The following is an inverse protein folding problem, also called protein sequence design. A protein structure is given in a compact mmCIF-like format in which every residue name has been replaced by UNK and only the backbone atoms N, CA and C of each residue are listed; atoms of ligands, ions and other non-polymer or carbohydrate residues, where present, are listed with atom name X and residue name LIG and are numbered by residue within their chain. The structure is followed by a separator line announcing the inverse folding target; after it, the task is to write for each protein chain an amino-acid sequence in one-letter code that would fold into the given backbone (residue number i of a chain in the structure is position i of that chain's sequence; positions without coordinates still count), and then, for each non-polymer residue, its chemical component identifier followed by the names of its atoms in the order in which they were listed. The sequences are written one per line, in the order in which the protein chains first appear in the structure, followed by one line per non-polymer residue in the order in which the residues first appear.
data_IF_071323161029
#
_entry.id   IF_071323161029
#
_cell.length_a   1.000
_cell.length_b   1.000
_cell.length_c   1.000
_cell.angle_alpha   90.00
_cell.angle_beta   90.00
_cell.angle_gamma   90.00
#
_symmetry.space_group_name_H-M   'P 1'
#
loop_
_entity.id
_entity.type
_entity.pdbx_description
1 polymer ?
#
# COMPACT_ATOMS: atom_id res chain seq x y z
N UNK A 1 -1.67 -14.84 -46.25
CA UNK A 1 -1.10 -14.10 -45.26
C UNK A 1 0.35 -14.26 -44.91
N UNK A 2 1.28 -13.09 -45.37
CA UNK A 2 2.72 -13.12 -45.89
C UNK A 2 3.41 -13.73 -44.55
N UNK A 3 4.25 -14.74 -44.43
CA UNK A 3 4.83 -14.84 -43.22
C UNK A 3 5.91 -13.55 -43.02
N UNK A 4 6.14 -12.17 -42.57
CA UNK A 4 6.92 -11.39 -42.05
C UNK A 4 8.25 -12.58 -42.05
N UNK A 5 9.43 -12.62 -42.72
CA UNK A 5 10.70 -13.16 -42.68
C UNK A 5 11.17 -12.56 -41.60
N UNK A 6 11.57 -12.55 -40.34
CA UNK A 6 12.60 -11.84 -39.60
C UNK A 6 13.66 -11.73 -40.04
N UNK A 7 14.21 -11.06 -40.28
CA UNK A 7 16.06 -11.39 -40.38
C UNK A 7 16.60 -11.28 -39.13
N UNK A 8 16.96 -12.66 -38.85
CA UNK A 8 17.80 -13.02 -38.00
C UNK A 8 19.37 -13.00 -37.95
N UNK A 9 19.58 -11.89 -38.48
CA UNK A 9 21.24 -11.79 -39.10
C UNK A 9 21.59 -10.50 -38.18
N UNK A 10 20.46 -9.45 -37.60
CA UNK A 10 20.75 -8.50 -36.13
C UNK A 10 21.29 -9.10 -35.57
N UNK A 11 22.29 -8.72 -34.94
CA UNK A 11 22.88 -9.24 -33.18
C UNK A 11 21.90 -7.96 -32.53
N UNK A 12 21.09 -8.76 -31.59
CA UNK A 12 20.09 -7.69 -30.91
C UNK A 12 21.02 -7.40 -29.66
N UNK A 13 21.15 -6.46 -29.29
CA UNK A 13 21.57 -5.63 -27.74
C UNK A 13 21.26 -6.96 -26.10
N UNK A 14 22.29 -7.54 -25.78
CA UNK A 14 22.04 -8.75 -25.03
C UNK A 14 21.52 -8.18 -23.63
N UNK A 15 20.70 -7.07 -23.62
CA UNK A 15 20.38 -6.74 -22.62
C UNK A 15 18.61 -7.27 -22.55
N UNK A 16 18.10 -7.16 -23.90
CA UNK A 16 17.09 -7.61 -24.42
C UNK A 16 16.83 -9.31 -23.77
N UNK A 17 17.81 -9.96 -24.16
CA UNK A 17 17.93 -11.30 -23.42
C UNK A 17 18.05 -11.46 -22.45
N UNK A 18 18.88 -10.61 -21.31
CA UNK A 18 19.25 -10.76 -20.37
C UNK A 18 17.73 -10.50 -19.41
N UNK A 19 17.16 -9.35 -19.98
CA UNK A 19 16.16 -8.99 -19.17
C UNK A 19 14.91 -9.99 -19.39
N UNK A 20 14.58 -10.94 -20.17
CA UNK A 20 13.63 -12.11 -21.29
C UNK A 20 14.41 -13.08 -19.68
N UNK A 21 15.32 -13.20 -19.58
CA UNK A 21 15.97 -14.01 -18.66
C UNK A 21 15.65 -13.68 -17.21
N UNK A 22 15.82 -12.59 -16.95
CA UNK A 22 15.23 -12.09 -15.55
C UNK A 22 13.92 -12.81 -15.33
N UNK A 23 13.18 -12.12 -16.31
CA UNK A 23 11.32 -12.11 -16.01
C UNK A 23 11.14 -14.02 -16.33
N UNK A 24 11.75 -14.50 -16.62
CA UNK A 24 11.34 -16.15 -16.54
C UNK A 24 11.98 -16.73 -15.50
N UNK A 25 13.00 -16.25 -14.39
CA UNK A 25 13.66 -16.37 -13.31
C UNK A 25 12.82 -15.95 -12.51
N UNK A 26 12.38 -15.21 -12.64
CA UNK A 26 11.88 -14.40 -10.67
C UNK A 26 10.00 -14.41 -11.01
N UNK A 27 9.73 -15.02 -9.95
CA UNK A 27 8.38 -16.00 -9.90
C UNK A 27 7.62 -14.22 -9.17
N UNK A 28 6.07 -14.34 -8.84
CA UNK A 28 5.34 -13.46 -8.60
C UNK A 28 5.75 -13.24 -7.10
N UNK A 29 6.09 -12.08 -6.39
CA UNK A 29 6.43 -11.40 -5.66
C UNK A 29 4.59 -11.54 -4.51
N UNK A 30 4.95 -11.80 -3.59
CA UNK A 30 3.52 -11.95 -2.35
C UNK A 30 3.59 -10.32 -1.94
N UNK A 31 2.29 -10.00 -1.24
CA UNK A 31 2.00 -9.41 0.02
C UNK A 31 2.35 -9.97 1.02
N UNK A 32 3.10 -10.20 1.76
CA UNK A 32 3.61 -11.27 2.76
C UNK A 32 3.33 -10.13 4.09
N UNK A 33 3.87 -8.84 4.24
CA UNK A 33 3.73 -8.11 5.09
C UNK A 33 2.73 -7.19 5.42
N UNK A 34 2.44 -7.14 6.72
CA UNK A 34 1.03 -6.30 7.50
C UNK A 34 1.57 -5.24 7.86
N UNK A 35 1.26 -3.92 7.70
CA UNK A 35 1.03 -2.55 8.20
C UNK A 35 0.10 -2.53 9.37
N UNK A 36 0.87 -2.81 10.45
CA UNK A 36 0.20 -3.26 11.48
C UNK A 36 -0.61 -1.45 12.01
N UNK A 37 -0.01 -0.98 11.69
CA UNK A 37 -1.27 0.75 12.08
C UNK A 37 -2.50 0.92 10.97
N UNK A 38 -2.04 0.67 9.93
CA UNK A 38 -3.15 0.58 8.82
C UNK A 38 -3.95 -0.40 8.21
N UNK A 39 -3.59 -1.60 8.46
CA UNK A 39 -4.18 -3.05 8.41
C UNK A 39 -4.07 -3.33 7.04
N UNK A 40 -3.49 -2.76 6.21
CA UNK A 40 -2.96 -3.47 5.19
C UNK A 40 -2.04 -4.38 4.73
N UNK A 41 -2.35 -5.50 3.52
CA UNK A 41 -0.70 -6.12 3.47
C UNK A 41 -0.01 -5.16 2.31
N UNK A 42 0.92 -5.43 2.45
CA UNK A 42 2.23 -4.42 1.13
C UNK A 42 3.62 -5.49 0.77
N UNK A 43 4.11 -5.03 0.08
CA UNK A 43 5.59 -5.81 -0.46
C UNK A 43 6.66 -4.65 0.17
N UNK A 44 7.70 -4.79 0.90
CA UNK A 44 8.46 -4.50 0.77
C UNK A 44 9.62 -4.36 -0.27
N UNK A 45 10.64 -3.29 -0.10
CA UNK A 45 11.47 -3.13 -1.01
C UNK A 45 12.91 -4.40 -0.94
N UNK A 46 12.61 -4.77 0.52
CA UNK A 46 13.93 -6.23 0.76
C UNK A 46 12.72 -7.43 -0.19
N UNK A 47 11.78 -7.25 -0.18
CA UNK A 47 10.93 -8.86 -0.97
C UNK A 47 10.96 -8.60 -2.53
N UNK A 48 11.40 -7.08 -2.87
CA UNK A 48 11.89 -7.30 -4.49
C UNK A 48 13.36 -7.72 -4.68
N UNK A 49 14.14 -7.18 -3.84
CA UNK A 49 15.87 -7.21 -3.85
C UNK A 49 15.97 -9.04 -3.53
N UNK A 50 15.07 -9.57 -2.38
CA UNK A 50 15.53 -11.36 -2.35
C UNK A 50 15.23 -11.70 -3.66
N UNK A 51 13.71 -11.33 -4.01
CA UNK A 51 13.62 -12.33 -5.34
C UNK A 51 14.36 -12.14 -6.64
N UNK A 52 14.96 -10.63 -6.53
CA UNK A 52 15.73 -10.58 -8.09
C UNK A 52 17.42 -10.44 -7.95
N UNK A 53 17.55 -10.55 -7.09
CA UNK A 53 19.54 -10.81 -6.52
C UNK A 53 19.50 -12.17 -7.40
N UNK A 54 19.29 -13.25 -7.45
CA UNK A 54 19.51 -14.47 -7.95
C UNK A 54 19.62 -14.73 -9.45
N UNK A 55 18.09 -13.83 -9.90
CA UNK A 55 18.18 -13.73 -10.97
C UNK A 55 18.87 -12.71 -11.89
N UNK A 56 19.28 -11.62 -11.25
CA UNK A 56 20.12 -10.43 -11.49
C UNK A 56 21.59 -11.07 -11.99
N UNK A 57 21.67 -12.01 -11.09
CA UNK A 57 23.20 -12.48 -11.18
C UNK A 57 23.27 -13.09 -12.32
N UNK A 58 22.04 -14.38 -12.09
CA UNK A 58 22.44 -15.12 -12.99
C UNK A 58 22.32 -14.77 -14.61
N UNK A 59 21.36 -13.88 -14.59
CA UNK A 59 21.67 -13.22 -16.11
C UNK A 59 22.34 -11.72 -16.18
N UNK A 60 23.41 -12.00 -15.46
CA UNK A 60 24.25 -10.54 -15.53
C UNK A 60 23.78 -9.50 -15.80
N UNK A 61 22.70 -8.99 -14.90
CA UNK A 61 22.07 -8.04 -15.18
C UNK A 61 22.25 -6.78 -13.72
N UNK A 62 22.98 -5.33 -14.12
CA UNK A 62 23.34 -4.83 -13.15
C UNK A 62 22.47 -3.53 -13.27
N UNK A 63 22.10 -3.15 -12.04
CA UNK A 63 21.16 -2.06 -12.24
C UNK A 63 21.44 -0.59 -11.52
N UNK A 64 21.70 0.55 -11.87
CA UNK A 64 22.54 1.40 -12.06
C UNK A 64 21.52 2.46 -11.43
N UNK A 65 21.35 3.20 -9.99
CA UNK A 65 20.58 4.57 -10.14
C UNK A 65 20.88 5.70 -10.51
N UNK A 66 20.31 6.64 -10.69
CA UNK A 66 20.66 8.33 -11.09
C UNK A 66 19.72 8.96 -10.51
N UNK A 67 20.04 10.19 -9.47
CA UNK A 67 19.04 10.92 -8.60
C UNK A 67 19.09 11.85 -10.14
N UNK A 68 17.85 12.48 -10.75
CA UNK A 68 18.26 13.59 -12.10
C UNK A 68 17.30 14.46 -11.06
N UNK A 69 16.02 14.48 -10.54
CA UNK A 69 15.57 15.65 -9.46
C UNK A 69 15.52 15.30 -8.05
N UNK A 70 15.69 16.18 -7.21
CA UNK A 70 15.21 16.04 -5.99
C UNK A 70 14.22 17.09 -5.25
N UNK A 71 13.38 17.27 -4.91
CA UNK A 71 12.40 18.19 -4.37
C UNK A 71 12.30 17.72 -2.72
N UNK A 72 12.23 19.06 -2.01
CA UNK A 72 11.42 18.41 -0.53
C UNK A 72 10.79 19.65 0.10
N UNK A 73 9.71 19.03 0.34
CA UNK A 73 9.17 19.72 1.41
C UNK A 73 8.84 19.90 2.64
N UNK A 74 8.86 21.16 3.20
CA UNK A 74 8.88 20.81 4.77
C UNK A 74 7.59 21.09 5.35
N UNK A 75 6.69 20.10 6.06
CA UNK A 75 5.53 20.65 6.37
C UNK A 75 5.44 20.00 8.25
N UNK A 76 4.63 20.73 8.83
CA UNK A 76 4.32 20.90 9.92
C UNK A 76 3.28 19.87 10.67
N UNK A 77 3.37 18.92 11.31
CA UNK A 77 2.39 18.29 11.94
C UNK A 77 1.54 18.59 12.92
N UNK A 78 0.26 17.77 12.78
CA UNK A 78 -0.69 18.39 13.94
C UNK A 78 -0.29 18.42 15.19
N UNK A 79 0.79 17.64 15.18
CA UNK A 79 1.56 17.26 16.82
C UNK A 79 2.75 18.65 17.11
N UNK A 80 2.71 18.83 15.91
CA UNK A 80 3.98 20.51 16.03
C UNK A 80 5.41 19.69 15.54
N UNK A 81 5.48 18.57 15.15
CA UNK A 81 6.52 17.44 14.59
C UNK A 81 7.34 17.96 12.85
N UNK A 82 8.14 18.67 12.72
CA UNK A 82 8.06 18.30 11.19
C UNK A 82 8.22 16.87 10.75
N UNK A 83 7.60 17.11 9.20
CA UNK A 83 7.95 16.09 8.29
C UNK A 83 8.38 16.42 7.12
N UNK A 84 8.97 16.03 6.46
CA UNK A 84 9.27 16.31 5.15
C UNK A 84 9.07 15.07 4.35
N UNK A 85 7.95 15.62 3.43
CA UNK A 85 8.01 15.27 2.12
C UNK A 85 9.03 15.10 0.47
N UNK A 86 9.25 14.27 0.70
CA UNK A 86 10.29 13.91 -0.45
C UNK A 86 9.79 13.74 -1.88
N UNK A 87 10.19 14.06 -3.06
CA UNK A 87 10.05 13.30 -4.51
C UNK A 87 11.27 13.40 -5.29
N UNK A 88 11.68 12.20 -5.48
CA UNK A 88 12.71 11.80 -6.21
C UNK A 88 12.41 11.10 -7.48
N UNK A 89 13.17 12.08 -8.97
CA UNK A 89 12.78 11.68 -9.81
C UNK A 89 14.31 10.85 -10.50
N UNK A 90 14.23 9.23 -10.46
CA UNK A 90 15.67 8.76 -10.67
C UNK A 90 15.29 8.13 -11.46
N UNK A 91 16.62 7.72 -12.85
CA UNK A 91 16.83 7.50 -13.74
C UNK A 91 17.56 5.59 -12.89
N UNK A 92 16.52 4.89 -13.41
CA UNK A 92 17.26 3.51 -13.64
C UNK A 92 18.16 3.07 -14.55
N UNK A 93 19.13 2.79 -14.67
CA UNK A 93 20.12 1.96 -16.23
C UNK A 93 20.76 0.67 -16.24
N UNK A 94 19.72 -0.92 -16.56
CA UNK A 94 19.85 -1.81 -16.63
C UNK A 94 21.08 -2.27 -17.65
N UNK A 95 21.97 -2.39 -16.99
CA UNK A 95 23.10 -3.07 -17.63
C UNK A 95 23.18 -4.68 -18.05
N UNK A 96 23.41 -5.30 -19.73
CA UNK A 96 23.79 -6.06 -19.53
C UNK A 96 25.68 -6.48 -19.57
N UNK A 97 26.36 -7.71 -19.88
CA UNK A 97 27.74 -8.12 -20.02
C UNK A 97 28.14 -7.34 -20.65
N UNK A 98 27.59 -7.36 -21.83
CA UNK A 98 28.41 -6.45 -23.37
C UNK A 98 28.48 -5.07 -23.23
N UNK A 99 27.97 -4.50 -21.78
CA UNK A 99 27.54 -2.69 -21.77
C UNK A 99 26.30 -2.59 -22.71
N UNK A 100 25.61 -3.48 -22.95
CA UNK A 100 23.73 -2.44 -23.53
C UNK A 100 23.43 -2.50 -22.55
N UNK A 101 22.36 -1.31 -22.51
CA UNK A 101 21.35 -1.02 -21.51
C UNK A 101 20.08 -0.31 -22.50
N UNK A 102 19.27 -0.81 -21.47
CA UNK A 102 17.86 0.22 -21.26
C UNK A 102 17.94 1.16 -20.37
N UNK A 103 17.35 2.06 -20.01
CA UNK A 103 16.65 3.10 -19.10
C UNK A 103 15.23 2.97 -19.01
N UNK A 104 14.91 3.31 -17.73
CA UNK A 104 13.88 3.23 -16.83
C UNK A 104 13.63 4.78 -16.12
N UNK A 105 12.98 5.99 -16.20
CA UNK A 105 12.82 6.84 -15.40
C UNK A 105 11.63 7.05 -14.37
N UNK A 106 11.62 6.89 -13.00
CA UNK A 106 10.34 6.72 -12.16
C UNK A 106 10.62 7.84 -11.18
N UNK A 107 9.73 8.23 -10.54
CA UNK A 107 9.84 9.44 -9.38
C UNK A 107 8.91 8.40 -8.38
N UNK A 108 9.76 8.64 -7.35
CA UNK A 108 9.54 7.99 -6.06
C UNK A 108 9.22 8.98 -5.17
N UNK A 109 8.41 8.78 -3.94
CA UNK A 109 7.53 10.05 -3.77
C UNK A 109 7.88 9.49 -1.96
N UNK A 110 7.97 9.82 -0.85
CA UNK A 110 7.93 9.45 1.01
C UNK A 110 8.01 10.51 1.51
N UNK A 111 7.75 9.96 2.95
CA UNK A 111 7.78 11.01 4.17
C UNK A 111 8.05 10.57 5.32
N UNK A 112 8.84 11.37 6.12
CA UNK A 112 9.30 10.68 7.31
C UNK A 112 9.60 12.45 8.15
N UNK A 113 10.15 12.02 9.47
CA UNK A 113 9.34 13.00 10.44
C UNK A 113 11.02 13.00 10.62
N UNK A 114 12.14 12.11 9.70
CA UNK A 114 13.40 12.55 9.95
C UNK A 114 14.40 12.26 8.94
N UNK A 115 15.56 11.76 8.86
CA UNK A 115 16.75 11.75 7.85
C UNK A 115 16.22 10.86 6.47
N UNK A 116 15.06 9.83 6.61
CA UNK A 116 15.28 8.35 5.97
C UNK A 116 13.97 9.23 4.91
N UNK A 117 13.52 10.38 4.84
CA UNK A 117 12.39 10.44 3.44
C UNK A 117 12.74 10.11 2.25
N UNK A 118 14.24 10.56 2.03
CA UNK A 118 15.17 10.76 0.63
C UNK A 118 15.44 9.25 -0.10
N UNK A 119 15.64 7.68 1.65
CA UNK A 119 16.21 6.53 0.91
C UNK A 119 14.59 6.50 0.88
N UNK A 120 13.30 6.35 1.38
CA UNK A 120 12.09 5.69 1.34
C UNK A 120 11.36 6.25 -0.51
N UNK A 121 11.56 6.77 -0.54
CA UNK A 121 11.55 7.66 -1.80
C UNK A 121 12.43 6.91 -2.90
N UNK A 122 13.62 6.65 -2.82
CA UNK A 122 14.67 6.08 -3.89
C UNK A 122 14.22 4.14 -3.86
N UNK A 123 13.98 3.50 -2.52
CA UNK A 123 12.91 2.47 -2.50
C UNK A 123 12.07 2.33 -2.96
N UNK A 124 11.07 3.33 -2.87
CA UNK A 124 9.78 3.18 -3.73
C UNK A 124 9.82 3.12 -5.26
N UNK A 125 10.60 4.51 -5.62
CA UNK A 125 11.12 4.39 -7.19
C UNK A 125 11.85 2.71 -7.37
N UNK A 126 12.70 2.62 -6.88
CA UNK A 126 13.37 1.34 -7.34
C UNK A 126 12.74 0.08 -7.84
N UNK A 127 11.52 -0.42 -6.61
CA UNK A 127 10.96 -1.30 -6.53
C UNK A 127 9.77 -0.97 -8.17
N UNK A 128 9.06 -0.07 -7.99
CA UNK A 128 8.30 0.12 -9.02
C UNK A 128 9.16 0.14 -10.63
N UNK A 129 10.08 0.53 -10.44
CA UNK A 129 11.11 0.01 -11.78
C UNK A 129 11.08 -1.34 -12.55
N UNK A 130 11.80 -1.82 -11.10
CA UNK A 130 12.11 -3.28 -11.22
C UNK A 130 11.00 -3.79 -11.26
N UNK A 131 9.29 -3.97 -11.16
CA UNK A 131 8.12 -4.51 -11.49
C UNK A 131 7.55 -3.99 -13.08
N UNK A 132 8.26 -2.37 -13.21
CA UNK A 132 7.55 -2.52 -14.49
C UNK A 132 9.07 -3.34 -15.54
N UNK A 133 9.61 -2.69 -15.46
CA UNK A 133 11.05 -3.37 -16.32
C UNK A 133 10.96 -5.04 -16.12
N UNK A 134 10.38 -5.66 -14.92
CA UNK A 134 10.81 -7.14 -15.36
C UNK A 134 9.15 -7.86 -15.28
N UNK A 135 8.17 -6.98 -15.90
CA UNK A 135 6.64 -7.54 -15.45
C UNK A 135 6.64 -8.50 -14.47
N UNK A 136 7.09 -8.14 -13.43
CA UNK A 136 7.24 -9.12 -12.01
C UNK A 136 5.40 -8.98 -11.98
N UNK A 137 4.74 -10.02 -11.74
CA UNK A 137 3.10 -10.34 -11.51
C UNK A 137 3.35 -10.42 -9.52
N UNK A 138 2.25 -9.71 -10.03
CA UNK A 138 1.74 -9.84 -8.43
C UNK A 138 0.48 -10.28 -8.12
N UNK A 139 0.72 -11.21 -7.01
CA UNK A 139 -0.06 -12.30 -6.48
C UNK A 139 -1.61 -11.48 -6.29
N UNK A 140 -2.34 -10.32 -6.20
CA UNK A 140 -3.29 -9.84 -6.29
C UNK A 140 -3.95 -8.66 -7.26
N UNK A 141 -3.41 -8.92 -8.74
CA UNK A 141 -3.39 -7.94 -9.83
C UNK A 141 -5.06 -8.36 -9.92
N UNK A 142 -5.79 -8.84 -8.88
CA UNK A 142 -7.33 -8.44 -9.03
C UNK A 142 -7.95 -7.12 -8.12
N UNK A 143 -7.24 -6.38 -8.02
CA UNK A 143 -7.49 -4.84 -7.64
C UNK A 143 -6.51 -4.05 -9.24
N UNK A 144 -7.68 -4.09 -9.94
CA UNK A 144 -7.00 -3.18 -10.82
C UNK A 144 -7.34 -1.71 -10.18
N UNK A 145 -6.22 -0.93 -10.16
CA UNK A 145 -6.44 0.27 -9.75
C UNK A 145 -7.71 1.37 -10.52
N UNK A 146 -7.62 1.07 -12.06
CA UNK A 146 -8.82 1.38 -12.84
C UNK A 146 -10.16 1.36 -12.18
N UNK A 147 -10.28 -0.48 -11.55
CA UNK A 147 -11.69 0.10 -10.95
C UNK A 147 -12.01 0.86 -9.56
N UNK A 148 -11.47 1.47 -8.80
CA UNK A 148 -11.79 2.57 -8.36
C UNK A 148 -10.95 3.80 -8.33
N UNK A 149 -11.46 4.58 -9.35
CA UNK A 149 -11.04 5.79 -9.29
C UNK A 149 -11.47 6.14 -7.81
N UNK A 150 -10.70 6.97 -7.21
CA UNK A 150 -10.63 7.49 -6.12
C UNK A 150 -11.29 8.76 -6.67
N UNK A 151 -12.55 8.75 -5.91
CA UNK A 151 -13.28 10.37 -5.93
C UNK A 151 -12.34 11.51 -5.29
N UNK A 152 -12.25 11.99 -5.81
CA UNK A 152 -10.87 13.19 -5.48
C UNK A 152 -11.09 13.51 -4.07
N UNK A 153 -10.19 13.29 -3.27
CA UNK A 153 -10.31 13.49 -1.95
C UNK A 153 -10.76 15.15 -1.24
N UNK A 154 -11.95 15.13 -1.21
CA UNK A 154 -12.73 16.28 -0.64
C UNK A 154 -11.58 16.77 0.81
N UNK A 155 -11.20 18.01 0.71
CA UNK A 155 -10.02 18.40 1.87
C UNK A 155 -10.59 18.10 3.35
N UNK A 156 -9.84 17.21 4.11
CA UNK A 156 -9.99 16.72 5.58
C UNK A 156 -11.15 17.76 6.37
N UNK A 157 -11.27 19.03 5.92
CA UNK A 157 -12.63 20.15 6.70
C UNK A 157 -13.70 19.95 6.35
N UNK A 158 -14.04 19.68 4.68
CA UNK A 158 -15.49 19.16 4.30
C UNK A 158 -15.99 17.73 5.18
N UNK A 159 -15.56 16.78 5.53
CA UNK A 159 -14.93 15.37 5.83
C UNK A 159 -15.84 15.52 6.72
N UNK A 160 -15.20 15.75 7.55
CA UNK A 160 -15.74 15.81 9.11
C UNK A 160 -17.13 16.56 9.84
N UNK A 161 -17.46 17.63 8.70
CA UNK A 161 -18.33 18.09 9.06
C UNK A 161 -19.41 17.22 8.05
N UNK A 162 -19.82 16.73 7.33
CA UNK A 162 -20.47 15.50 6.71
C UNK A 162 -20.66 14.22 7.24
N UNK A 163 -19.23 14.24 7.97
CA UNK A 163 -19.68 12.79 8.90
C UNK A 163 -20.51 12.96 10.32
N UNK A 164 -20.78 14.29 10.70
CA UNK A 164 -21.45 14.43 11.72
C UNK A 164 -22.52 14.62 11.31
N UNK A 165 -23.03 14.73 10.24
CA UNK A 165 -24.62 15.22 9.76
C UNK A 165 -25.12 13.48 9.08
N UNK A 166 -24.15 12.89 9.12
CA UNK A 166 -24.93 11.62 8.05
C UNK A 166 -25.07 10.05 9.12
N UNK A 167 -26.29 9.87 8.94
CA UNK A 167 -26.57 8.88 10.07
C UNK A 167 -25.99 7.57 9.39
N UNK A 168 -25.49 6.45 10.43
CA UNK A 168 -24.85 5.48 10.08
C UNK A 168 -26.41 4.26 9.42
N UNK A 169 -25.95 3.23 8.23
CA UNK A 169 -26.57 2.59 7.44
C UNK A 169 -26.74 1.24 7.72
N UNK A 170 -27.93 0.25 8.04
CA UNK A 170 -27.99 -0.66 8.20
C UNK A 170 -26.76 -1.94 8.36
N UNK A 171 -25.74 -1.60 7.88
CA UNK A 171 -24.76 -2.68 7.68
C UNK A 171 -23.55 -1.97 9.04
N UNK A 172 -23.74 -0.92 9.17
CA UNK A 172 -23.02 -0.24 10.15
C UNK A 172 -23.57 -0.79 11.89
N UNK A 173 -24.94 -0.72 11.76
CA UNK A 173 -25.87 -1.32 12.79
C UNK A 173 -25.70 -2.80 13.10
N UNK A 174 -25.69 -3.30 11.99
CA UNK A 174 -25.14 -4.89 12.55
C UNK A 174 -23.72 -5.33 12.55
N UNK A 175 -23.20 -4.12 12.55
CA UNK A 175 -21.68 -4.45 12.78
C UNK A 175 -21.52 -3.77 14.33
N UNK A 176 -21.90 -2.90 15.22
CA UNK A 176 -22.24 -2.28 16.38
C UNK A 176 -23.13 -3.32 16.98
N UNK A 177 -23.70 -3.67 16.05
CA UNK A 177 -24.55 -4.80 17.31
C UNK A 177 -23.67 -6.28 17.71
N UNK A 178 -23.02 -6.87 16.41
CA UNK A 178 -22.05 -8.11 16.52
C UNK A 178 -20.93 -7.71 17.69
N UNK A 179 -20.50 -6.81 17.89
CA UNK A 179 -19.40 -6.02 18.78
C UNK A 179 -20.42 -6.03 20.11
N UNK A 180 -21.44 -5.61 20.46
CA UNK A 180 -21.81 -5.01 21.52
C UNK A 180 -22.07 -6.65 22.27
N UNK A 181 -22.66 -7.63 20.95
CA UNK A 181 -23.07 -9.05 21.43
C UNK A 181 -22.08 -9.75 21.99
N UNK A 182 -20.49 -9.34 21.50
CA UNK A 182 -19.03 -9.88 21.53
C UNK A 182 -18.43 -9.32 22.90
N UNK A 183 -19.02 -8.02 23.10
CA UNK A 183 -18.45 -7.30 24.53
C UNK A 183 -19.45 -7.90 25.89
N UNK A 184 -20.49 -7.64 25.51
CA UNK A 184 -21.41 -7.74 26.62
C UNK A 184 -22.06 -6.64 27.03
N UNK A 185 -21.32 -5.43 26.28
CA UNK A 185 -22.02 -4.38 26.28
C UNK A 185 -23.49 -3.67 26.09
N UNK A 186 -23.81 -2.99 26.75
CA UNK A 186 -25.56 -2.74 26.51
C UNK A 186 -25.39 -1.76 25.91
N UNK A 187 -26.68 -1.69 25.20
CA UNK A 187 -26.89 -0.40 23.93
C UNK A 187 -27.08 0.74 25.03
N UNK A 188 -27.86 0.64 26.47
CA UNK A 188 -27.75 2.13 26.55
C UNK A 188 -26.97 2.94 27.19
N UNK A 189 -25.67 2.41 27.49
CA UNK A 189 -24.19 3.21 27.34
C UNK A 189 -23.93 3.78 26.48
N UNK A 190 -24.01 3.19 24.87
CA UNK A 190 -23.88 3.78 24.51
C UNK A 190 -24.64 4.79 23.63
N UNK A 191 -26.05 4.89 24.24
CA UNK A 191 -27.00 5.57 23.55
C UNK A 191 -26.69 6.74 25.04
N UNK A 192 -26.36 7.09 26.19
CA UNK A 192 -26.17 7.64 27.21
C UNK A 192 -24.85 8.47 26.65
N UNK A 193 -23.76 7.31 26.43
CA UNK A 193 -22.85 8.20 25.83
C UNK A 193 -22.98 9.13 24.72
N UNK A 194 -23.48 9.02 23.93
CA UNK A 194 -23.70 10.06 22.19
C UNK A 194 -25.02 10.54 22.78
N UNK A 195 -25.97 10.74 23.71
CA UNK A 195 -27.42 10.91 23.60
C UNK A 195 -28.26 10.94 22.58
N UNK A 196 -28.29 9.48 22.38
CA UNK A 196 -29.09 8.86 20.84
C UNK A 196 -29.98 8.09 22.16
N UNK A 197 -31.06 8.02 21.23
CA UNK A 197 -32.39 6.98 21.69
C UNK A 197 -32.43 5.36 20.94
N UNK A 198 -31.57 5.26 20.04
CA UNK A 198 -31.17 4.69 18.73
C UNK A 198 -30.09 4.43 18.37
N UNK A 199 -29.48 3.40 17.85
CA UNK A 199 -28.11 2.98 16.78
C UNK A 199 -27.97 3.70 15.88
N UNK A 200 -29.59 3.61 14.95
CA UNK A 200 -29.68 3.77 13.95
C UNK A 200 -29.47 5.64 13.56
N UNK A 201 -29.77 6.47 14.73
CA UNK A 201 -29.46 7.31 15.02
C UNK A 201 -28.03 7.99 15.35
N UNK A 202 -27.23 7.23 15.46
CA UNK A 202 -25.46 7.58 15.56
C UNK A 202 -25.40 8.34 14.64
N UNK A 203 -24.45 8.95 14.26
CA UNK A 203 -23.92 9.55 12.93
C UNK A 203 -22.72 8.82 12.96
N UNK A 204 -21.63 8.85 12.09
CA UNK A 204 -20.59 8.22 11.33
C UNK A 204 -19.67 8.19 12.22
N UNK A 205 -19.56 9.52 12.98
CA UNK A 205 -18.64 9.92 14.09
C UNK A 205 -18.33 9.19 15.34
N UNK A 206 -19.31 9.46 15.70
CA UNK A 206 -20.03 8.39 16.71
C UNK A 206 -19.86 7.09 16.69
N UNK A 207 -20.36 6.27 15.78
CA UNK A 207 -20.01 5.37 15.66
C UNK A 207 -18.58 4.19 15.64
N UNK A 208 -17.80 5.27 14.67
CA UNK A 208 -16.35 5.56 14.66
C UNK A 208 -15.87 5.21 16.11
N UNK A 209 -16.16 6.17 16.65
CA UNK A 209 -15.76 6.18 18.13
C UNK A 209 -16.36 5.23 19.28
N UNK A 210 -17.41 4.82 19.12
CA UNK A 210 -17.97 3.70 19.79
C UNK A 210 -17.45 2.38 19.36
N UNK A 211 -17.32 1.83 17.71
CA UNK A 211 -16.43 0.83 17.80
C UNK A 211 -15.15 0.94 18.30
N UNK A 212 -14.46 1.69 17.84
CA UNK A 212 -12.79 2.01 18.36
C UNK A 212 -12.82 1.89 20.24
N UNK A 213 -13.94 1.83 21.03
CA UNK A 213 -14.14 1.61 22.45
C UNK A 213 -14.48 0.32 22.70
N UNK A 214 -15.49 -0.31 21.21
CA UNK A 214 -15.96 -1.85 21.75
C UNK A 214 -14.83 -2.35 20.94
N UNK A 215 -14.06 -2.41 20.34
CA UNK A 215 -12.37 -3.32 20.16
C UNK A 215 -11.43 -3.51 20.31
N UNK A 216 -11.70 -2.24 22.16
CA UNK A 216 -10.27 -2.24 23.14
C UNK A 216 -11.32 -3.30 24.18
N UNK A 217 -12.50 -3.52 24.25
CA UNK A 217 -12.98 -4.00 25.37
C UNK A 217 -12.85 -5.68 24.93
N UNK A 218 -12.34 -6.44 26.19
CA UNK A 218 -12.37 -7.86 26.01
C UNK A 218 -13.54 -8.61 25.59
N UNK A 219 -14.00 -9.75 25.56
CA UNK A 219 -14.87 -10.61 24.87
C UNK A 219 -15.59 -11.30 26.70
N UNK A 220 -16.61 -11.49 26.44
CA UNK A 220 -17.43 -11.69 27.34
C UNK A 220 -16.79 -13.22 27.32
N UNK A 221 -16.25 -13.45 28.91
CA UNK A 221 -16.33 -14.91 29.43
C UNK A 221 -17.51 -15.35 30.31
N UNK A 222 -18.04 -16.29 28.78
CA UNK A 222 -19.18 -17.17 29.54
C UNK A 222 -18.67 -18.04 30.85
N UNK A 223 -19.66 -17.79 31.85
CA UNK A 223 -19.04 -18.42 33.03
C UNK A 223 -19.65 -20.07 32.79
N UNK A 224 -19.24 -21.18 33.28
CA UNK A 224 -19.81 -22.35 33.04
C UNK A 224 -20.60 -22.10 34.16
N UNK A 225 -22.15 -22.45 33.39
CA UNK A 225 -23.71 -22.56 34.81
C UNK A 225 -22.99 -24.11 35.24
N UNK A 226 -22.38 -23.98 36.49
CA UNK A 226 -22.46 -25.05 37.13
C UNK A 226 -24.08 -25.69 37.30
N UNK A 227 -24.25 -26.96 37.28
CA UNK A 227 -25.28 -27.99 37.41
C UNK A 227 -25.12 -28.32 38.97
N UNK A 228 -26.52 -27.50 39.80
CA UNK A 228 -26.51 -28.08 41.03
C UNK A 228 -27.56 -29.20 41.23
#
# INVERSE_FOLDING_TARGET
MGVVEVDRSRDYPMIYRSIAGVIADVGAVGKDKVNKQQGFKFRSVDDVYNALHPALAKNKVVIVPNILERDVKEMQTKNGSMMHYVTCKIKFTFYAEDGSFVESTIVGEAMDTGDKATNKAMAIAYKYACFQVFCIPTADMVDDPDAESPEARKTNEQSTADAGKSLINEEMVRRINAELSRTGVRKEQIFALFGVDALEKLNILQYNKAMKKLQKTPNVVEMPTGDA
#
